data_IF_863011708565
#
_entry.id   IF_863011708565
#
_cell.length_a   1.000
_cell.length_b   1.000
_cell.length_c   1.000
_cell.angle_alpha   90.00
_cell.angle_beta   90.00
_cell.angle_gamma   90.00
#
_symmetry.space_group_name_H-M   'P 1'
#
loop_
_entity.id
_entity.type
_entity.pdbx_description
1 polymer ?
#
# COMPACT_ATOMS: atom_id res chain seq x y z
N UNK A 1 12.47 12.96 19.80
CA UNK A 1 11.54 12.29 19.76
C UNK A 1 11.93 10.79 18.64
N UNK A 2 11.97 9.50 19.66
CA UNK A 2 11.69 8.56 19.17
C UNK A 2 10.84 7.73 18.54
N UNK A 3 10.92 7.00 17.11
CA UNK A 3 9.61 6.17 16.87
C UNK A 3 9.77 4.84 16.61
N UNK A 4 9.21 4.25 17.62
CA UNK A 4 9.08 2.74 17.11
C UNK A 4 7.83 1.73 16.58
N UNK A 5 8.38 0.51 16.01
CA UNK A 5 7.27 -0.03 15.61
C UNK A 5 6.76 -1.47 17.02
N UNK A 6 5.02 -1.48 17.22
CA UNK A 6 4.85 -2.44 17.92
C UNK A 6 4.05 -3.07 17.45
N UNK A 7 4.30 -4.60 17.37
CA UNK A 7 3.91 -5.49 16.54
C UNK A 7 3.02 -6.43 17.47
N UNK A 8 1.46 -6.67 17.37
CA UNK A 8 1.15 -7.75 18.01
C UNK A 8 0.02 -7.17 19.23
N UNK A 9 -0.31 -5.57 19.50
CA UNK A 9 -1.37 -5.52 19.71
C UNK A 9 -2.57 -6.08 19.04
N UNK A 10 -4.03 -6.79 20.30
CA UNK A 10 -4.89 -7.02 20.34
C UNK A 10 -6.01 -6.50 20.76
N UNK A 11 -6.95 -6.44 19.88
CA UNK A 11 -8.35 -6.10 20.38
C UNK A 11 -9.54 -7.11 19.96
N UNK A 12 -10.65 -7.34 20.44
CA UNK A 12 -11.02 -8.25 20.62
C UNK A 12 -12.05 -7.43 19.25
N UNK A 13 -13.39 -7.85 18.82
CA UNK A 13 -14.45 -7.39 17.78
C UNK A 13 -14.79 -6.56 18.29
N UNK A 14 -15.19 -6.14 19.74
CA UNK A 14 -16.08 -5.00 20.47
C UNK A 14 -15.01 -3.58 20.66
N UNK A 15 -14.09 -4.26 20.97
CA UNK A 15 -12.94 -2.82 20.93
C UNK A 15 -12.77 -2.02 20.17
N UNK A 16 -12.70 -0.60 20.34
CA UNK A 16 -12.76 -0.21 19.06
C UNK A 16 -10.77 0.41 19.07
N UNK A 17 -10.43 1.29 17.97
CA UNK A 17 -8.90 1.39 17.50
C UNK A 17 -8.88 2.68 18.40
N UNK A 18 -9.44 3.22 19.23
CA UNK A 18 -9.08 4.49 20.65
C UNK A 18 -8.29 3.48 21.64
N UNK A 19 -8.79 2.53 21.62
CA UNK A 19 -8.13 1.88 23.31
C UNK A 19 -6.38 1.30 22.72
N UNK A 20 -6.19 1.52 21.75
CA UNK A 20 -4.76 1.09 20.93
C UNK A 20 -3.70 1.79 22.02
N UNK A 21 -3.74 3.22 21.92
CA UNK A 21 -2.92 4.16 22.64
C UNK A 21 -2.60 3.42 24.51
N UNK A 22 -3.99 3.22 24.78
CA UNK A 22 -3.68 2.65 26.68
C UNK A 22 -3.13 1.47 26.40
N UNK A 23 -3.30 0.41 25.61
CA UNK A 23 -2.66 -0.85 25.38
C UNK A 23 -1.85 -0.99 25.06
N UNK A 24 -1.11 0.08 24.19
CA UNK A 24 0.30 0.26 23.71
C UNK A 24 0.94 0.71 24.89
N UNK A 25 0.51 1.98 25.65
CA UNK A 25 1.38 2.24 26.51
C UNK A 25 1.62 0.84 28.07
N UNK A 26 0.44 0.59 27.91
CA UNK A 26 0.42 -0.70 29.08
C UNK A 26 1.00 -1.63 29.19
N UNK A 27 1.61 -2.36 27.74
CA UNK A 27 2.56 -2.97 27.08
C UNK A 27 3.99 -2.80 26.93
N UNK A 28 3.94 -1.29 26.81
CA UNK A 28 5.42 -0.37 26.97
C UNK A 28 5.68 -0.37 28.92
N UNK A 29 4.81 -0.70 29.74
CA UNK A 29 4.91 -0.28 30.64
C UNK A 29 5.29 1.40 31.53
N UNK A 30 4.64 1.95 30.16
CA UNK A 30 4.67 3.55 30.32
C UNK A 30 3.02 4.34 30.71
N UNK A 31 3.47 5.66 30.87
CA UNK A 31 2.52 6.87 31.12
C UNK A 31 1.52 7.04 29.23
N UNK A 32 0.40 7.05 29.32
CA UNK A 32 -0.05 7.22 27.80
C UNK A 32 0.28 8.41 27.83
N UNK A 33 1.01 9.42 28.26
CA UNK A 33 1.50 10.97 27.98
C UNK A 33 2.76 10.82 27.15
N UNK A 34 3.58 9.86 27.64
CA UNK A 34 4.69 9.45 26.89
C UNK A 34 4.83 8.96 25.42
N UNK A 35 3.43 8.75 25.02
CA UNK A 35 2.84 8.51 23.68
C UNK A 35 2.33 9.71 22.71
N UNK A 36 3.52 10.11 22.42
CA UNK A 36 3.03 11.99 21.11
C UNK A 36 1.64 11.46 20.78
N UNK A 37 2.07 10.00 19.31
CA UNK A 37 1.21 10.07 18.78
C UNK A 37 1.05 8.66 18.22
N UNK A 38 -0.23 7.97 17.89
CA UNK A 38 0.06 6.38 17.40
C UNK A 38 -0.83 6.22 15.92
N UNK A 39 -0.23 5.87 15.42
CA UNK A 39 -0.90 5.35 13.92
C UNK A 39 -0.75 4.00 13.24
N UNK A 40 -1.93 3.21 13.04
CA UNK A 40 -2.06 1.74 12.42
C UNK A 40 -1.30 1.93 11.22
N UNK A 41 -0.14 1.14 11.08
CA UNK A 41 0.78 0.48 9.98
C UNK A 41 -0.17 -0.92 9.63
N UNK A 42 -0.79 -1.66 10.23
CA UNK A 42 -1.44 -3.07 10.15
C UNK A 42 -2.16 -2.87 11.00
N UNK A 43 -3.63 -3.24 10.03
CA UNK A 43 -4.56 -4.64 10.89
C UNK A 43 -4.52 -5.68 10.50
N UNK A 44 -4.79 -7.16 11.10
CA UNK A 44 -4.94 -8.35 10.75
C UNK A 44 -6.47 -9.22 11.31
N UNK A 45 -7.08 -9.45 11.25
CA UNK A 45 -7.91 -10.68 11.77
C UNK A 45 -7.53 -12.28 11.86
N UNK A 46 -7.35 -12.28 12.87
CA UNK A 46 -6.69 -13.54 13.81
C UNK A 46 -8.43 -14.24 13.85
N UNK A 47 -8.51 -14.95 13.11
CA UNK A 47 -9.77 -16.31 12.92
C UNK A 47 -9.61 -17.30 12.81
N UNK A 48 -8.49 -17.83 13.36
CA UNK A 48 -8.30 -19.24 13.42
C UNK A 48 -9.23 -20.28 14.52
N UNK A 49 -9.44 -21.29 13.82
CA UNK A 49 -9.91 -22.35 14.71
C UNK A 49 -9.63 -22.37 15.88
N UNK A 50 -10.58 -22.69 17.21
CA UNK A 50 -10.34 -22.85 18.39
C UNK A 50 -9.91 -21.85 19.55
N UNK A 51 -10.19 -20.61 19.08
CA UNK A 51 -9.92 -19.15 19.36
C UNK A 51 -11.06 -18.11 19.77
N UNK A 52 -11.65 -17.50 20.07
CA UNK A 52 -12.23 -16.02 19.56
C UNK A 52 -11.41 -15.29 18.46
N UNK A 53 -12.32 -14.81 17.60
CA UNK A 53 -11.70 -13.86 16.71
C UNK A 53 -11.33 -12.92 17.07
N UNK A 54 -10.19 -12.09 16.47
CA UNK A 54 -9.97 -10.86 17.29
C UNK A 54 -8.83 -10.10 16.20
N UNK A 55 -8.57 -8.74 16.23
CA UNK A 55 -7.62 -8.06 15.30
C UNK A 55 -6.50 -8.00 15.81
N UNK A 56 -5.39 -7.77 15.35
CA UNK A 56 -3.98 -7.82 15.67
C UNK A 56 -3.18 -6.23 15.27
N UNK A 57 -2.95 -5.77 15.50
CA UNK A 57 -2.30 -4.40 14.72
C UNK A 57 -0.42 -4.52 15.00
N UNK A 58 -0.02 -3.78 13.76
CA UNK A 58 1.09 -2.83 13.89
C UNK A 58 0.87 -1.64 14.25
N UNK A 59 1.43 -1.25 15.23
CA UNK A 59 1.26 0.36 14.80
C UNK A 59 2.76 1.42 15.02
N UNK A 60 2.72 1.94 14.02
CA UNK A 60 3.58 3.53 14.67
C UNK A 60 3.43 4.24 15.74
N UNK A 61 4.35 4.07 17.08
CA UNK A 61 4.12 5.32 18.12
C UNK A 61 5.76 6.42 18.04
N UNK A 62 4.97 7.55 18.13
CA UNK A 62 5.93 8.15 18.65
C UNK A 62 5.84 8.88 20.02
N UNK A 63 7.44 8.64 20.24
CA UNK A 63 7.53 8.78 22.04
C UNK A 63 8.14 10.08 22.11
N UNK A 64 7.27 11.14 23.39
CA UNK A 64 7.86 11.83 23.73
C UNK A 64 9.23 11.89 24.77
N UNK A 65 10.15 12.79 24.28
CA UNK A 65 11.39 12.97 25.02
C UNK A 65 12.23 11.36 24.97
N UNK A 66 13.22 10.75 25.50
CA UNK A 66 13.91 9.72 25.73
C UNK A 66 13.33 8.34 27.00
N UNK A 67 11.96 8.80 26.56
CA UNK A 67 11.06 7.24 27.12
C UNK A 67 11.95 6.35 27.71
N UNK A 68 12.34 5.47 28.86
CA UNK A 68 12.98 4.32 29.04
C UNK A 68 12.13 3.11 28.18
N UNK A 69 12.85 2.60 27.27
CA UNK A 69 12.11 1.14 26.74
C UNK A 69 11.96 0.02 27.43
N UNK A 70 10.94 -0.79 27.69
CA UNK A 70 11.61 -1.63 29.06
C UNK A 70 12.47 -2.88 27.68
N UNK A 71 13.03 -3.26 28.34
CA UNK A 71 14.26 -4.80 27.98
C UNK A 71 13.26 -6.24 28.07
N UNK A 72 11.90 -6.37 28.87
CA UNK A 72 11.17 -7.22 28.53
C UNK A 72 9.55 -6.73 28.10
N UNK A 73 8.96 -7.43 26.84
CA UNK A 73 7.96 -7.25 26.60
C UNK A 73 7.10 -8.11 26.61
N UNK A 74 5.67 -8.16 27.34
CA UNK A 74 4.52 -9.02 26.84
C UNK A 74 4.71 -10.04 25.47
N UNK A 75 4.37 -11.27 26.28
CA UNK A 75 4.32 -12.85 25.02
C UNK A 75 3.28 -12.23 24.08
N UNK A 76 4.31 -12.37 22.70
CA UNK A 76 3.75 -11.98 21.74
C UNK A 76 3.43 -10.41 20.88
N UNK A 77 4.15 -9.72 21.91
CA UNK A 77 4.37 -8.24 21.74
C UNK A 77 5.94 -8.26 21.20
N UNK A 78 6.03 -7.64 19.73
CA UNK A 78 7.60 -7.63 19.13
C UNK A 78 7.34 -5.43 19.21
N UNK A 79 8.98 -5.34 19.66
CA UNK A 79 9.46 -4.01 19.17
C UNK A 79 10.26 -3.77 18.37
N UNK A 80 10.16 -2.94 17.41
CA UNK A 80 11.46 -2.74 16.52
C UNK A 80 11.67 -1.62 16.15
N UNK A 81 12.82 -1.10 15.82
CA UNK A 81 12.76 0.37 15.45
C UNK A 81 11.83 0.93 14.00
N UNK A 82 11.32 1.76 13.94
CA UNK A 82 10.42 2.32 12.87
C UNK A 82 10.93 2.57 12.64
N UNK A 83 12.08 2.15 10.67
CA UNK A 83 12.26 3.18 9.51
C UNK A 83 10.83 3.62 9.05
N UNK A 84 10.67 4.11 8.63
CA UNK A 84 9.62 4.96 7.47
C UNK A 84 10.46 4.41 6.95
N UNK A 85 9.91 3.23 5.65
CA UNK A 85 10.18 2.28 4.84
C UNK A 85 11.54 2.81 3.99
N UNK A 86 12.22 2.12 3.53
CA UNK A 86 13.63 2.72 2.69
C UNK A 86 12.88 3.57 2.00
N UNK A 87 13.64 4.80 1.54
CA UNK A 87 13.46 5.82 0.80
C UNK A 87 14.01 5.11 -0.23
N UNK A 88 13.24 3.86 -0.74
CA UNK A 88 13.26 3.54 -2.57
C UNK A 88 13.16 4.41 -3.57
N UNK A 89 12.37 5.38 -3.43
CA UNK A 89 11.92 6.06 -4.40
C UNK A 89 11.94 7.76 -3.77
N UNK A 90 12.77 8.05 -3.32
CA UNK A 90 13.25 9.61 -3.67
C UNK A 90 14.17 9.29 -4.78
N UNK A 91 14.07 9.47 -5.64
CA UNK A 91 14.55 9.82 -7.45
C UNK A 91 15.75 9.91 -6.83
N UNK A 92 16.84 9.09 -6.95
CA UNK A 92 18.24 9.46 -6.53
C UNK A 92 18.24 10.50 -7.40
N UNK A 93 18.94 11.66 -7.22
CA UNK A 93 17.83 13.11 -7.74
C UNK A 93 18.35 13.00 -9.59
N UNK A 94 17.65 13.23 -10.20
CA UNK A 94 17.46 13.02 -11.82
C UNK A 94 18.74 12.55 -12.32
N UNK A 95 19.05 11.13 -12.57
CA UNK A 95 20.04 11.12 -13.06
C UNK A 95 20.23 11.49 -14.40
N UNK A 96 21.30 12.29 -14.42
CA UNK A 96 21.73 13.32 -15.39
C UNK A 96 22.47 12.11 -16.65
N UNK A 97 21.01 11.58 -17.48
CA UNK A 97 21.22 10.90 -18.25
C UNK A 97 22.16 11.36 -19.82
N UNK A 98 23.26 10.77 -19.85
CA UNK A 98 24.17 11.34 -20.54
C UNK A 98 23.28 11.79 -22.04
N UNK A 99 24.06 12.47 -22.66
CA UNK A 99 23.58 13.76 -23.74
C UNK A 99 23.14 13.10 -25.02
N UNK A 100 22.86 11.87 -24.86
CA UNK A 100 21.89 11.05 -25.90
C UNK A 100 20.55 11.24 -26.70
N UNK A 101 20.91 11.80 -27.44
CA UNK A 101 19.17 11.57 -28.02
C UNK A 101 17.85 11.14 -27.20
N UNK A 102 17.29 11.97 -26.39
CA UNK A 102 16.63 11.63 -25.46
C UNK A 102 15.08 10.87 -26.36
N UNK A 103 15.57 9.73 -27.09
CA UNK A 103 14.36 9.33 -27.24
C UNK A 103 13.43 8.64 -26.05
N UNK A 104 12.41 8.71 -26.29
CA UNK A 104 11.07 7.95 -25.18
C UNK A 104 11.60 6.29 -24.73
N UNK A 105 11.55 6.12 -23.50
CA UNK A 105 10.73 4.73 -22.94
C UNK A 105 9.91 4.14 -23.53
N UNK A 106 9.41 3.22 -24.62
CA UNK A 106 8.66 2.52 -24.96
C UNK A 106 8.21 1.57 -24.37
N UNK A 107 6.83 1.75 -23.66
CA UNK A 107 6.20 0.85 -22.58
C UNK A 107 4.67 0.14 -23.17
N UNK A 108 4.76 -1.31 -23.32
CA UNK A 108 3.19 -1.37 -24.14
C UNK A 108 2.69 -2.54 -23.11
N UNK A 109 1.54 -2.17 -23.34
CA UNK A 109 0.26 -2.51 -22.35
C UNK A 109 0.16 -1.74 -20.73
N UNK A 110 -0.92 -0.91 -21.04
CA UNK A 110 -1.06 -0.37 -19.66
C UNK A 110 -1.84 -0.93 -18.68
N UNK A 111 -1.63 -2.12 -18.60
CA UNK A 111 -2.04 -2.71 -17.28
C UNK A 111 -1.35 -2.00 -15.90
N UNK A 112 -1.40 -2.74 -14.66
CA UNK A 112 -0.76 -2.08 -13.67
C UNK A 112 0.89 -2.13 -13.60
N UNK A 113 1.63 -3.15 -14.35
CA UNK A 113 2.75 -3.24 -14.48
C UNK A 113 3.31 -2.18 -15.25
N UNK A 114 2.59 -1.84 -16.57
CA UNK A 114 2.92 -0.72 -17.54
C UNK A 114 2.74 0.70 -17.07
N UNK A 115 1.64 0.84 -16.13
CA UNK A 115 1.35 2.16 -15.67
C UNK A 115 2.50 2.46 -14.29
N UNK A 116 2.69 1.65 -13.75
CA UNK A 116 3.67 1.59 -12.57
C UNK A 116 5.19 1.78 -12.95
N UNK A 117 5.30 1.42 -14.62
CA UNK A 117 6.44 1.57 -15.39
C UNK A 117 6.46 3.09 -15.61
N UNK A 118 5.75 3.41 -16.97
CA UNK A 118 5.53 4.44 -16.97
C UNK A 118 5.21 5.87 -15.86
N UNK A 119 4.66 5.26 -15.31
CA UNK A 119 5.14 6.91 -13.84
C UNK A 119 6.32 6.42 -13.05
N UNK A 120 6.79 5.60 -12.44
CA UNK A 120 8.57 6.02 -12.22
C UNK A 120 9.42 6.25 -12.81
N UNK A 121 9.26 5.89 -14.29
CA UNK A 121 10.06 6.72 -15.20
C UNK A 121 9.71 8.45 -15.37
N UNK A 122 8.85 8.43 -15.83
CA UNK A 122 7.90 10.10 -15.54
C UNK A 122 8.55 10.98 -14.37
N UNK A 123 8.24 10.35 -13.20
CA UNK A 123 8.82 11.04 -12.16
C UNK A 123 10.31 10.67 -12.20
N UNK A 124 11.07 10.19 -12.80
CA UNK A 124 12.49 10.33 -12.69
C UNK A 124 12.91 11.54 -13.26
N UNK A 125 11.97 12.09 -14.51
CA UNK A 125 12.41 13.04 -15.86
C UNK A 125 12.64 12.03 -17.18
N UNK A 126 12.62 11.47 -16.80
CA UNK A 126 12.30 9.89 -18.07
C UNK A 126 11.54 10.29 -19.25
N UNK A 127 12.08 10.90 -20.68
CA UNK A 127 10.66 10.53 -21.67
C UNK A 127 10.25 9.09 -21.88
N UNK A 128 8.59 9.04 -21.65
CA UNK A 128 8.07 7.62 -21.96
C UNK A 128 6.90 7.68 -23.01
N UNK A 129 7.12 6.66 -23.82
CA UNK A 129 5.79 6.24 -24.76
C UNK A 129 4.53 5.51 -24.15
N UNK A 130 3.69 5.61 -23.76
CA UNK A 130 2.51 4.49 -23.08
C UNK A 130 1.94 4.00 -24.31
N UNK A 131 1.74 3.01 -24.83
CA UNK A 131 1.47 2.15 -26.08
C UNK A 131 0.21 1.19 -25.45
N UNK A 132 -0.90 0.99 -25.56
CA UNK A 132 -2.17 0.38 -25.37
C UNK A 132 -2.93 -0.28 -26.78
N UNK A 133 -3.40 -1.58 -26.51
CA UNK A 133 -3.72 -2.17 -27.81
C UNK A 133 -5.50 -1.47 -27.92
N UNK A 134 -5.90 -1.82 -26.54
CA UNK A 134 -7.44 -1.11 -26.41
C UNK A 134 -7.51 0.02 -26.05
N UNK A 135 -8.78 0.74 -25.70
CA UNK A 135 -9.36 1.80 -25.74
C UNK A 135 -9.02 2.20 -24.02
N UNK A 136 -9.78 3.75 -24.26
CA UNK A 136 -9.56 4.47 -22.86
C UNK A 136 -10.88 3.47 -22.16
N UNK A 137 -11.02 3.51 -20.85
CA UNK A 137 -11.57 2.88 -19.97
C UNK A 137 -13.38 3.10 -19.49
N UNK A 138 -13.44 4.82 -20.14
CA UNK A 138 -14.50 4.94 -20.89
C UNK A 138 -15.20 4.29 -21.74
N UNK A 139 -14.52 3.92 -22.77
CA UNK A 139 -15.18 4.06 -23.97
C UNK A 139 -14.84 2.04 -24.11
N UNK A 140 -14.37 1.32 -23.68
CA UNK A 140 -14.12 0.19 -23.02
C UNK A 140 -15.30 -0.53 -21.78
N UNK A 141 -15.48 0.48 -20.78
CA UNK A 141 -16.66 0.08 -19.94
C UNK A 141 -17.68 -0.21 -21.40
N UNK A 142 -18.48 0.64 -22.22
CA UNK A 142 -19.08 0.83 -22.81
C UNK A 142 -19.19 -0.93 -23.68
N UNK A 143 -17.95 -1.20 -24.22
CA UNK A 143 -17.75 -2.40 -25.19
C UNK A 143 -17.83 -3.77 -24.15
N UNK A 144 -17.51 -3.88 -22.86
CA UNK A 144 -17.61 -4.84 -22.28
C UNK A 144 -18.88 -4.81 -21.37
N UNK A 145 -19.65 -3.96 -21.23
CA UNK A 145 -20.90 -3.82 -21.19
C UNK A 145 -21.79 -4.66 -22.18
N UNK A 146 -21.88 -4.10 -23.64
CA UNK A 146 -22.19 -4.94 -24.53
C UNK A 146 -21.96 -6.38 -24.97
N UNK A 147 -20.92 -7.01 -24.68
CA UNK A 147 -20.26 -7.76 -24.03
C UNK A 147 -20.80 -8.90 -23.48
N UNK A 148 -21.06 -8.57 -22.43
CA UNK A 148 -21.75 -8.78 -21.39
C UNK A 148 -23.48 -9.20 -21.03
N UNK A 149 -24.04 -8.05 -21.94
CA UNK A 149 -25.36 -7.60 -22.37
C UNK A 149 -26.24 -8.51 -23.42
N UNK A 150 -24.80 -8.57 -24.54
CA UNK A 150 -25.42 -8.58 -25.47
C UNK A 150 -25.20 -9.89 -26.67
N UNK A 151 -23.72 -10.39 -26.06
CA UNK A 151 -22.52 -11.31 -26.55
C UNK A 151 -21.91 -10.76 -27.40
N UNK A 152 -21.89 -8.90 -26.99
CA UNK A 152 -21.09 -8.51 -28.56
C UNK A 152 -19.84 -8.48 -28.30
N UNK A 153 -18.80 -9.44 -28.43
CA UNK A 153 -17.49 -9.08 -28.41
C UNK A 153 -16.61 -8.21 -29.38
N UNK A 154 -16.08 -6.91 -28.57
CA UNK A 154 -15.07 -6.75 -29.07
C UNK A 154 -13.55 -7.24 -29.07
N UNK A 155 -12.82 -7.74 -30.20
CA UNK A 155 -11.41 -8.25 -29.93
C UNK A 155 -10.40 -7.58 -29.04
N UNK A 156 -10.29 -5.93 -29.36
CA UNK A 156 -9.31 -5.32 -28.92
C UNK A 156 -10.31 -4.72 -27.80
N UNK A 157 -10.92 -4.16 -27.12
CA UNK A 157 -11.86 -3.97 -26.10
C UNK A 157 -12.28 -4.64 -25.43
N UNK A 158 -12.11 -5.43 -24.23
CA UNK A 158 -13.29 -6.41 -23.53
C UNK A 158 -12.29 -6.37 -22.56
N UNK A 159 -12.50 -7.17 -20.91
CA UNK A 159 -12.31 -7.44 -20.10
C UNK A 159 -10.43 -7.71 -19.79
N UNK A 160 -10.13 -8.12 -20.72
CA UNK A 160 -8.72 -8.29 -20.70
C UNK A 160 -7.68 -7.15 -21.19
N UNK A 161 -8.07 -6.44 -22.31
CA UNK A 161 -7.29 -5.04 -23.17
C UNK A 161 -8.31 -4.11 -23.33
N UNK A 162 -7.37 -2.96 -23.43
CA UNK A 162 -7.40 -1.78 -22.71
C UNK A 162 -7.15 -0.73 -21.78
N UNK A 163 -7.28 0.15 -21.46
CA UNK A 163 -7.22 1.39 -20.36
C UNK A 163 -7.12 0.28 -19.33
N UNK A 164 -6.08 0.45 -17.91
CA UNK A 164 -6.06 -0.27 -16.20
C UNK A 164 -5.66 -2.36 -16.57
N UNK A 165 -5.97 -2.42 -18.10
CA UNK A 165 -5.31 -4.07 -18.76
C UNK A 165 -6.49 -4.74 -17.10
N UNK A 166 -6.19 -6.12 -17.17
CA UNK A 166 -6.97 -6.95 -16.75
C UNK A 166 -7.40 -6.67 -15.27
N UNK A 167 -6.70 -5.44 -14.52
CA UNK A 167 -7.24 -5.33 -13.20
C UNK A 167 -8.48 -4.19 -13.35
N UNK A 168 -8.77 -4.04 -14.20
CA UNK A 168 -10.11 -2.96 -14.34
C UNK A 168 -11.26 -2.84 -13.62
N UNK A 169 -11.64 -4.35 -14.40
CA UNK A 169 -12.99 -5.17 -14.28
C UNK A 169 -12.75 -6.31 -13.40
N UNK A 170 -12.01 -5.85 -12.08
CA UNK A 170 -11.70 -7.16 -11.13
C UNK A 170 -12.28 -6.57 -9.71
N UNK A 171 -12.22 -7.01 -8.85
CA UNK A 171 -12.75 -6.44 -7.48
C UNK A 171 -11.62 -5.91 -6.91
N UNK A 172 -10.51 -5.83 -7.54
CA UNK A 172 -9.22 -4.86 -6.97
C UNK A 172 -8.57 -5.12 -5.55
N UNK A 173 -8.48 -6.61 -5.25
CA UNK A 173 -8.19 -7.57 -4.18
C UNK A 173 -6.48 -7.26 -4.73
N UNK A 174 -5.73 -6.80 -3.51
CA UNK A 174 -4.24 -6.24 -3.41
C UNK A 174 -3.83 -7.25 -2.82
N UNK A 175 -2.80 -8.54 -3.39
CA UNK A 175 -2.05 -9.61 -3.01
C UNK A 175 -1.40 -9.09 -1.47
N UNK A 176 -1.49 -9.72 -0.89
CA UNK A 176 -0.20 -9.64 1.00
C UNK A 176 1.07 -9.06 0.59
N UNK A 177 1.90 -9.45 -0.38
CA UNK A 177 2.72 -9.28 -1.09
C UNK A 177 4.42 -8.78 0.60
N UNK A 178 3.65 -9.51 1.49
CA UNK A 178 4.78 -9.27 2.64
C UNK A 178 6.46 -8.88 2.22
N UNK A 179 7.22 -9.57 1.62
CA UNK A 179 8.54 -9.64 1.30
C UNK A 179 8.88 -8.57 0.19
N UNK A 180 7.62 -7.76 -0.52
CA UNK A 180 7.86 -6.89 -1.92
C UNK A 180 8.52 -5.32 -0.93
N UNK A 181 9.35 -4.97 -1.09
CA UNK A 181 9.60 -3.04 -0.49
C UNK A 181 9.09 -2.38 -0.89
N UNK A 182 8.88 -2.83 -2.36
CA UNK A 182 8.06 -1.49 -3.03
C UNK A 182 6.71 -1.48 -2.55
N UNK A 183 6.11 -2.67 -1.62
CA UNK A 183 4.60 -3.07 -1.73
C UNK A 183 3.47 -1.61 -0.92
N UNK A 184 4.01 -0.75 0.01
CA UNK A 184 3.69 -0.05 0.55
C UNK A 184 3.43 1.15 -0.26
N UNK A 185 4.81 1.63 -0.97
CA UNK A 185 4.89 2.47 -2.21
C UNK A 185 3.64 2.41 -2.99
N UNK A 186 3.56 1.38 -3.58
CA UNK A 186 2.52 0.90 -4.67
C UNK A 186 1.07 1.58 -4.21
N UNK A 187 0.89 0.97 -2.65
CA UNK A 187 -0.42 1.42 -2.70
C UNK A 187 -0.61 2.75 -2.08
N UNK A 188 0.42 3.62 -1.74
CA UNK A 188 0.36 4.82 -1.82
C UNK A 188 -0.12 5.80 -2.78
N UNK A 189 0.68 5.33 -4.17
CA UNK A 189 0.41 6.22 -4.87
C UNK A 189 -1.07 5.60 -5.84
N UNK A 190 -1.23 4.23 -5.47
CA UNK A 190 -2.84 4.17 -5.48
C UNK A 190 -3.70 5.12 -4.68
N UNK A 191 -3.65 5.41 -3.31
CA UNK A 191 -4.83 6.27 -2.84
C UNK A 191 -4.27 7.81 -2.98
N UNK A 192 -3.02 8.21 -3.34
CA UNK A 192 -2.71 9.60 -4.13
C UNK A 192 -3.19 9.89 -5.46
N UNK A 193 -4.12 8.77 -6.06
CA UNK A 193 -4.78 8.61 -7.42
C UNK A 193 -6.42 8.33 -7.24
N UNK A 194 -6.79 8.51 -5.91
CA UNK A 194 -8.14 8.46 -5.64
C UNK A 194 -8.37 6.54 -4.95
N UNK A 195 -7.69 5.77 -4.90
CA UNK A 195 -8.25 4.85 -4.20
C UNK A 195 -8.34 4.90 -2.64
N UNK A 196 -9.46 4.26 -2.03
CA UNK A 196 -9.58 4.39 -0.69
C UNK A 196 -8.61 4.09 -0.17
N UNK A 197 -8.27 4.68 1.47
CA UNK A 197 -7.32 5.31 2.44
C UNK A 197 -7.16 3.67 3.05
N UNK A 198 -8.17 3.20 3.41
CA UNK A 198 -7.96 1.58 4.01
C UNK A 198 -7.66 0.91 3.07
N UNK A 199 -7.16 0.68 2.47
CA UNK A 199 -6.45 -0.03 1.63
C UNK A 199 -4.62 -0.15 1.90
N UNK A 200 -4.13 1.12 2.47
CA UNK A 200 -3.18 1.03 3.43
C UNK A 200 -2.86 0.02 4.38
N UNK A 201 -3.50 -0.14 5.50
CA UNK A 201 -3.38 -0.81 6.79
C UNK A 201 -4.09 -2.33 6.65
#
# INVERSE_FOLDING_TARGET
MRVIRLNGLKLTLDEQEECLPAKAALALGMPAESIASLSVIKKALDARRNRPPHFVYAVKICLTGDADLPELLPEGIRMEPFFDGPDIFTPQGRRQLPEVEKLPVVIVGSGPAGLFAAYTLAISGMPVLLLERGRPVEKRAVDVRSFWEEGLLKPESNVLFGEGGAGTFSDGKLTSRTKNPYAGWVKNVLVEMGAPPSILT
#
